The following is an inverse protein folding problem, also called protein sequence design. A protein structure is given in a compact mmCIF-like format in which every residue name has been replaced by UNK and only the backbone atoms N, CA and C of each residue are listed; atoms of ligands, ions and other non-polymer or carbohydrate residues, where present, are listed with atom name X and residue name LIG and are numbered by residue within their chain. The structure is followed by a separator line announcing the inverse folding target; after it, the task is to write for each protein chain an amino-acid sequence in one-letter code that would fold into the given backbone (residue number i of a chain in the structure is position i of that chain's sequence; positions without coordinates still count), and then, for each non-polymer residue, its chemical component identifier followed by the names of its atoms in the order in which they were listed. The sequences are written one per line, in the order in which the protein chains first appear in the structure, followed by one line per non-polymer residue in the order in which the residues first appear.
data_IF_600154759009
#
_entry.id   IF_600154759009
#
_cell.length_a   1.000
_cell.length_b   1.000
_cell.length_c   1.000
_cell.angle_alpha   90.00
_cell.angle_beta   90.00
_cell.angle_gamma   90.00
#
_symmetry.space_group_name_H-M   'P 1'
#
loop_
_entity.id
_entity.type
_entity.pdbx_description
1 polymer ?
#
# COMPACT_ATOMS: atom_id res chain seq x y z
N UNK A 1 -7.36 -33.72 -43.62
CA UNK A 1 -7.15 -34.17 -42.33
C UNK A 1 -6.46 -33.75 -41.61
N UNK A 2 -6.77 -32.59 -40.99
CA UNK A 2 -6.08 -31.31 -40.57
C UNK A 2 -5.63 -32.14 -38.83
N UNK A 3 -4.28 -32.35 -38.79
CA UNK A 3 -3.53 -32.73 -37.51
C UNK A 3 -3.76 -30.97 -36.70
N UNK A 4 -3.80 -30.86 -35.79
CA UNK A 4 -4.15 -29.66 -34.73
C UNK A 4 -2.48 -29.98 -34.07
N UNK A 5 -1.73 -29.42 -34.62
CA UNK A 5 -0.22 -29.00 -33.62
C UNK A 5 -0.51 -28.59 -32.42
N UNK A 6 -0.79 -29.46 -31.19
CA UNK A 6 -1.13 -28.88 -29.86
C UNK A 6 0.19 -27.96 -29.60
N UNK A 7 -0.15 -26.57 -29.20
CA UNK A 7 0.82 -25.86 -28.74
C UNK A 7 1.16 -25.93 -27.27
N UNK A 8 2.23 -26.57 -27.54
CA UNK A 8 3.04 -27.05 -26.52
C UNK A 8 2.96 -25.37 -25.32
N UNK A 9 2.31 -25.51 -23.89
CA UNK A 9 1.99 -24.28 -23.22
C UNK A 9 3.43 -24.14 -22.89
N UNK A 10 4.28 -22.97 -22.98
CA UNK A 10 5.88 -22.85 -22.72
C UNK A 10 5.59 -22.08 -21.14
N UNK A 11 5.72 -23.03 -20.28
CA UNK A 11 5.55 -22.68 -18.99
C UNK A 11 6.61 -21.72 -18.93
N UNK A 12 6.87 -20.13 -18.47
CA UNK A 12 7.59 -19.60 -18.49
C UNK A 12 8.41 -20.24 -17.03
N UNK A 13 10.00 -20.69 -17.14
CA UNK A 13 10.40 -20.72 -15.47
C UNK A 13 10.04 -19.48 -14.29
N UNK A 14 8.86 -19.44 -13.58
CA UNK A 14 9.07 -18.79 -12.73
C UNK A 14 10.49 -18.59 -12.10
N UNK A 15 10.96 -17.06 -12.51
CA UNK A 15 12.53 -16.87 -11.83
C UNK A 15 12.57 -15.97 -9.89
N UNK A 16 11.36 -16.33 -9.63
CA UNK A 16 11.10 -15.53 -8.40
C UNK A 16 10.82 -16.92 -7.14
N UNK A 17 11.07 -16.39 -6.23
CA UNK A 17 10.97 -16.90 -4.88
C UNK A 17 9.78 -17.78 -5.03
N UNK A 18 9.67 -19.23 -4.31
CA UNK A 18 7.98 -19.93 -4.12
C UNK A 18 7.24 -20.05 -2.87
N UNK A 19 6.38 -19.31 -3.19
CA UNK A 19 5.40 -18.89 -2.23
C UNK A 19 4.09 -19.73 -2.25
N UNK A 20 4.47 -20.60 -0.55
CA UNK A 20 3.29 -21.42 -0.63
C UNK A 20 1.85 -21.07 -0.10
N UNK A 21 1.52 -20.49 -0.98
CA UNK A 21 -0.57 -19.08 -0.88
C UNK A 21 -1.35 -20.38 -0.53
N UNK A 22 -2.26 -20.16 0.63
CA UNK A 22 -3.41 -21.10 0.59
C UNK A 22 -4.25 -20.76 0.00
N UNK A 23 -4.86 -21.34 -1.18
CA UNK A 23 -6.21 -21.52 -2.29
C UNK A 23 -7.30 -21.19 -1.21
N UNK A 24 -7.61 -22.06 -0.59
CA UNK A 24 -8.94 -22.09 0.58
C UNK A 24 -8.73 -20.74 0.95
N UNK A 25 -7.84 -20.51 1.98
CA UNK A 25 -7.67 -19.05 2.81
C UNK A 25 -8.18 -17.49 1.97
N UNK A 26 -7.70 -17.52 0.87
CA UNK A 26 -7.76 -16.35 -0.45
C UNK A 26 -8.99 -16.67 -1.13
N UNK A 27 -9.71 -17.69 -1.34
CA UNK A 27 -11.21 -17.98 -1.67
C UNK A 27 -12.05 -17.29 -0.45
N UNK A 28 -11.84 -17.23 0.87
CA UNK A 28 -12.63 -17.34 1.66
C UNK A 28 -12.26 -15.80 2.32
N UNK A 29 -11.71 -15.57 2.34
CA UNK A 29 -11.36 -13.92 2.37
C UNK A 29 -11.55 -13.15 1.02
N UNK A 30 -11.50 -13.50 -0.21
CA UNK A 30 -12.23 -12.82 -1.04
C UNK A 30 -13.88 -12.73 -1.37
N UNK A 31 -14.12 -13.90 -1.24
CA UNK A 31 -15.94 -14.02 -0.60
C UNK A 31 -16.46 -12.75 0.03
N UNK A 32 -15.34 -13.12 2.00
CA UNK A 32 -15.74 -11.92 2.69
C UNK A 32 -15.56 -10.88 2.28
N UNK A 33 -14.68 -10.95 1.78
CA UNK A 33 -14.23 -9.09 1.09
C UNK A 33 -15.29 -8.80 0.05
N UNK A 34 -15.76 -9.24 -0.78
CA UNK A 34 -17.27 -9.35 -1.54
C UNK A 34 -18.22 -8.81 -0.78
N UNK A 35 -18.65 -9.08 0.48
CA UNK A 35 -19.80 -9.46 1.27
C UNK A 35 -19.65 -8.27 1.98
N UNK A 36 -18.57 -8.32 2.77
CA UNK A 36 -18.03 -7.09 3.37
C UNK A 36 -18.51 -5.21 2.53
N UNK A 37 -18.10 -5.59 1.35
CA UNK A 37 -17.98 -4.03 0.43
C UNK A 37 -19.66 -3.96 0.10
N UNK A 38 -20.29 -5.28 -0.11
CA UNK A 38 -21.83 -4.54 -0.99
C UNK A 38 -22.53 -3.20 0.03
N UNK A 39 -22.81 -3.05 1.47
CA UNK A 39 -23.03 -1.62 2.21
C UNK A 39 -22.35 -0.73 1.66
N UNK A 40 -21.39 -0.64 1.23
CA UNK A 40 -20.55 0.63 1.14
C UNK A 40 -20.53 1.02 -0.54
N UNK A 41 -20.94 0.55 -1.22
CA UNK A 41 -21.35 0.41 -3.10
C UNK A 41 -20.28 -0.44 -3.51
N UNK A 42 -19.91 -1.73 -3.09
CA UNK A 42 -19.21 -2.45 -3.39
C UNK A 42 -17.49 -2.56 -3.84
N UNK A 43 -16.78 -3.56 -4.36
CA UNK A 43 -15.87 -3.77 -4.32
C UNK A 43 -14.90 -2.30 -5.72
N UNK A 44 -15.88 -2.30 -5.97
CA UNK A 44 -14.90 -1.29 -7.33
C UNK A 44 -15.32 -0.36 -6.93
N UNK A 45 -16.25 0.36 -5.89
CA UNK A 45 -15.84 1.83 -5.30
C UNK A 45 -14.17 1.94 -4.86
N UNK A 46 -13.51 0.85 -3.94
CA UNK A 46 -12.72 1.10 -3.57
C UNK A 46 -11.14 0.77 -4.30
N UNK A 47 -11.62 -0.02 -5.15
CA UNK A 47 -11.15 -0.03 -6.40
C UNK A 47 -10.53 1.35 -7.36
N UNK A 48 -11.85 2.18 -7.25
CA UNK A 48 -11.59 3.14 -7.90
C UNK A 48 -10.92 4.03 -7.05
N UNK A 49 -11.42 4.04 -5.55
CA UNK A 49 -10.65 5.05 -4.69
C UNK A 49 -8.81 4.95 -4.80
N UNK A 50 -8.80 3.91 -5.00
CA UNK A 50 -6.76 3.57 -5.02
C UNK A 50 -7.03 3.99 -6.49
N UNK A 51 -7.16 3.99 -7.50
CA UNK A 51 -6.88 4.50 -9.19
C UNK A 51 -6.96 5.89 -8.54
N UNK A 52 -7.88 6.32 -8.07
CA UNK A 52 -7.67 8.06 -7.61
C UNK A 52 -6.39 8.33 -6.39
N UNK A 53 -6.22 7.64 -5.92
CA UNK A 53 -4.88 7.57 -4.92
C UNK A 53 -3.66 7.54 -5.88
N UNK A 54 -3.48 6.84 -6.75
CA UNK A 54 -2.24 6.39 -7.58
C UNK A 54 -2.55 7.50 -8.44
N UNK A 55 -3.38 8.24 -8.78
CA UNK A 55 -3.28 9.46 -10.05
C UNK A 55 -3.11 10.07 -9.36
N UNK A 56 -3.01 10.96 -8.30
CA UNK A 56 -2.81 11.84 -7.43
C UNK A 56 -0.91 11.55 -7.14
N UNK A 57 -0.66 10.45 -7.04
CA UNK A 57 0.75 10.47 -6.82
C UNK A 57 1.41 10.33 -7.81
N UNK A 58 0.91 9.77 -9.23
CA UNK A 58 1.74 10.04 -10.40
C UNK A 58 1.53 11.48 -11.05
N UNK A 59 0.54 12.38 -10.35
CA UNK A 59 0.77 13.46 -10.82
C UNK A 59 1.68 14.39 -10.32
N UNK A 60 2.24 13.96 -9.16
CA UNK A 60 2.46 14.56 -8.21
C UNK A 60 4.62 13.94 -8.61
N UNK A 61 4.17 13.01 -8.50
CA UNK A 61 5.82 12.51 -8.22
C UNK A 61 6.36 12.12 -9.86
N UNK A 62 5.13 11.81 -10.67
CA UNK A 62 5.53 11.12 -12.15
C UNK A 62 5.86 12.03 -13.03
N UNK A 63 7.06 11.28 -14.09
CA UNK A 63 7.15 11.85 -14.72
C UNK A 63 8.51 13.37 -14.91
N UNK A 64 9.35 13.12 -13.74
CA UNK A 64 9.93 13.69 -13.33
C UNK A 64 9.63 14.88 -12.39
N UNK A 65 8.34 15.15 -12.41
CA UNK A 65 7.68 16.30 -11.69
C UNK A 65 8.21 16.47 -10.06
N UNK A 66 8.44 15.22 -9.60
CA UNK A 66 8.78 15.17 -8.34
C UNK A 66 9.74 15.70 -8.00
N UNK A 67 11.19 16.96 -8.60
CA UNK A 67 11.66 17.69 -8.62
C UNK A 67 11.54 18.86 -8.17
N UNK A 68 10.07 19.03 -8.54
CA UNK A 68 9.48 20.55 -8.18
C UNK A 68 8.20 20.05 -7.13
N UNK A 69 8.31 19.10 -6.23
CA UNK A 69 7.03 18.80 -5.80
C UNK A 69 7.67 20.02 -4.54
N UNK A 70 6.26 20.61 -3.90
CA UNK A 70 6.42 21.30 -2.91
C UNK A 70 6.19 20.60 -1.39
N UNK A 71 6.26 20.97 -0.03
CA UNK A 71 6.15 20.72 1.14
C UNK A 71 4.80 20.33 0.88
N UNK A 72 4.08 21.35 0.62
CA UNK A 72 2.53 21.11 0.93
C UNK A 72 1.67 19.72 0.10
N UNK A 73 2.52 19.80 -1.58
CA UNK A 73 1.92 18.64 -2.16
C UNK A 73 2.74 17.33 -1.69
N UNK A 74 3.90 17.21 -0.91
CA UNK A 74 4.00 16.17 0.00
C UNK A 74 3.10 15.50 0.80
N UNK A 75 2.65 16.46 1.91
CA UNK A 75 2.11 16.25 3.19
C UNK A 75 0.57 16.06 2.23
N UNK A 76 0.33 16.32 1.32
CA UNK A 76 -1.03 15.94 0.76
C UNK A 76 -1.11 14.45 0.49
N UNK A 77 0.24 13.68 -0.18
CA UNK A 77 0.32 12.67 -0.64
C UNK A 77 0.33 11.69 0.86
N UNK A 78 1.17 12.31 1.79
CA UNK A 78 1.73 11.95 3.14
C UNK A 78 0.54 11.31 4.23
N UNK A 79 -1.22 12.17 3.96
CA UNK A 79 -2.36 12.47 4.50
C UNK A 79 -2.60 11.15 3.62
N UNK A 80 -2.64 9.74 2.86
CA UNK A 80 -3.38 8.66 2.29
C UNK A 80 -2.23 7.29 2.41
N UNK A 81 -1.17 7.74 4.08
CA UNK A 81 -0.06 6.77 4.38
C UNK A 81 -0.05 6.70 5.61
N UNK A 82 -1.10 5.45 5.90
CA UNK A 82 -1.29 5.56 7.17
C UNK A 82 -0.18 5.12 8.64
N UNK A 83 0.61 4.77 8.37
CA UNK A 83 1.66 4.90 9.46
C UNK A 83 2.56 6.35 8.89
N UNK A 84 2.32 6.99 8.57
CA UNK A 84 3.26 8.24 8.08
C UNK A 84 2.84 9.37 8.22
N UNK A 85 1.39 9.80 8.06
CA UNK A 85 0.69 10.79 7.86
C UNK A 85 0.73 11.16 9.63
N UNK A 86 1.35 10.52 10.54
CA UNK A 86 1.21 10.78 12.14
C UNK A 86 2.60 11.16 12.68
N UNK A 87 3.44 11.02 11.51
CA UNK A 87 4.88 11.09 12.07
C UNK A 87 5.83 12.24 11.30
N UNK A 88 5.14 11.96 10.06
CA UNK A 88 6.24 13.10 9.18
C UNK A 88 6.06 14.69 9.15
N UNK A 89 5.35 14.98 10.20
CA UNK A 89 5.14 16.49 10.07
C UNK A 89 6.90 16.95 11.04
N UNK A 90 6.55 16.17 12.30
CA UNK A 90 7.57 16.11 13.00
C UNK A 90 8.82 16.01 12.77
N UNK A 91 9.42 14.78 11.53
CA UNK A 91 10.10 14.21 11.07
C UNK A 91 11.04 15.54 10.23
N UNK A 92 9.92 16.42 9.65
CA UNK A 92 9.68 17.54 8.73
C UNK A 92 10.62 18.44 9.34
N UNK A 93 9.64 18.82 10.33
CA UNK A 93 10.04 20.07 11.91
C UNK A 93 11.76 19.96 11.97
N UNK A 94 11.87 18.55 12.52
CA UNK A 94 13.63 18.47 12.96
C UNK A 94 14.29 18.33 11.69
N UNK A 95 14.36 18.09 10.33
CA UNK A 95 15.64 17.57 9.63
C UNK A 95 15.22 18.57 8.48
N UNK A 96 14.04 18.69 8.16
CA UNK A 96 13.96 19.71 7.31
C UNK A 96 12.98 19.40 5.96
N UNK A 97 12.40 19.92 5.03
CA UNK A 97 11.97 19.76 3.38
C UNK A 97 12.88 18.88 2.50
N UNK A 98 13.81 19.78 2.87
CA UNK A 98 14.63 19.68 1.74
C UNK A 98 15.55 18.24 1.67
N UNK A 99 15.89 18.17 2.89
CA UNK A 99 16.41 16.80 3.54
C UNK A 99 15.33 15.18 2.89
N UNK A 100 14.27 15.92 3.03
CA UNK A 100 13.27 14.00 2.81
C UNK A 100 13.25 14.54 0.98
N UNK A 101 12.43 15.46 1.01
CA UNK A 101 12.57 15.63 -1.18
C UNK A 101 13.79 14.74 -2.07
N UNK A 102 15.66 15.64 -1.50
CA UNK A 102 16.35 15.18 -1.76
C UNK A 102 16.27 13.11 -1.85
N UNK A 103 16.01 12.46 -0.80
CA UNK A 103 15.38 11.04 -0.70
C UNK A 103 14.65 11.24 -1.72
N UNK A 104 13.29 10.94 -1.70
CA UNK A 104 12.70 10.57 -2.33
C UNK A 104 12.92 10.67 -4.16
N UNK A 105 13.81 11.92 -4.52
CA UNK A 105 14.19 12.20 -5.30
C UNK A 105 14.96 10.95 -5.92
N UNK A 106 16.08 10.73 -5.00
CA UNK A 106 16.64 9.29 -5.19
C UNK A 106 15.93 7.79 -5.28
N UNK A 107 15.19 8.15 -4.33
CA UNK A 107 13.99 6.49 -4.66
C UNK A 107 13.66 6.56 -6.47
N UNK A 108 13.23 7.78 -6.57
CA UNK A 108 12.57 7.74 -7.75
C UNK A 108 13.45 7.97 -8.83
N UNK A 109 14.44 8.20 -8.59
CA UNK A 109 15.57 7.78 -9.87
C UNK A 109 15.39 6.43 -10.29
N UNK A 110 15.60 6.44 -11.94
CA UNK A 110 15.59 5.38 -12.72
C UNK A 110 14.72 4.43 -12.23
N UNK A 111 13.63 4.77 -11.86
CA UNK A 111 12.22 4.21 -11.61
C UNK A 111 11.64 2.89 -12.58
N UNK A 112 12.05 3.46 -13.74
CA UNK A 112 11.30 2.31 -14.96
C UNK A 112 12.89 0.78 -15.28
N UNK A 113 14.07 0.60 -14.11
CA UNK A 113 15.07 -0.07 -13.72
C UNK A 113 14.33 -1.04 -12.75
N UNK A 114 13.68 -1.96 -12.41
CA UNK A 114 13.52 -2.77 -11.33
C UNK A 114 14.33 -3.81 -11.21
N UNK A 115 15.76 -3.43 -11.73
CA UNK A 115 17.02 -4.60 -11.00
C UNK A 115 17.60 -3.47 -9.96
N UNK A 116 17.58 -1.88 -9.57
CA UNK A 116 17.81 -1.33 -8.73
C UNK A 116 17.30 -0.58 -7.49
N UNK A 117 15.93 -1.54 -7.55
CA UNK A 117 14.70 -1.00 -6.93
C UNK A 117 15.05 -1.80 -5.32
N UNK A 118 15.89 -2.83 -5.09
CA UNK A 118 16.22 -3.25 -3.58
C UNK A 118 17.28 -2.20 -3.00
N UNK A 119 18.26 -1.65 -3.87
CA UNK A 119 19.26 -0.85 -3.37
C UNK A 119 18.35 0.32 -3.35
N UNK A 120 17.43 1.06 -4.02
CA UNK A 120 17.27 2.29 -3.79
C UNK A 120 16.31 2.82 -2.72
N UNK A 121 15.08 1.47 -1.91
CA UNK A 121 14.64 1.27 -0.94
C UNK A 121 15.69 1.36 -0.02
N UNK A 122 16.65 0.32 0.18
CA UNK A 122 17.48 0.56 0.88
C UNK A 122 18.43 2.17 1.75
N UNK A 123 18.39 2.62 0.02
CA UNK A 123 19.33 3.98 -0.09
C UNK A 123 18.75 5.06 0.95
N UNK A 124 17.14 5.24 0.56
CA UNK A 124 15.91 6.07 1.09
C UNK A 124 15.50 5.52 2.45
N UNK A 125 16.03 4.03 3.01
CA UNK A 125 15.33 4.03 4.49
C UNK A 125 16.99 4.13 5.41
N UNK A 126 17.99 3.99 5.08
CA UNK A 126 19.66 4.31 5.30
C UNK A 126 19.71 5.63 5.79
N UNK A 127 18.63 6.52 4.78
CA UNK A 127 19.00 8.35 4.99
C UNK A 127 17.98 8.52 6.71
N UNK A 128 17.42 7.67 6.83
CA UNK A 128 16.86 7.96 8.21
C UNK A 128 17.23 7.13 9.75
N UNK A 129 16.47 7.83 10.68
CA UNK A 129 17.55 7.38 12.34
C UNK A 129 17.01 5.72 12.02
N UNK A 130 17.70 4.74 12.29
CA UNK A 130 17.75 3.39 12.33
C UNK A 130 17.10 2.59 13.60
N UNK A 131 15.95 2.96 14.29
CA UNK A 131 15.21 3.09 15.72
C UNK A 131 13.85 2.47 15.32
N UNK A 132 13.61 2.13 16.35
CA UNK A 132 12.02 1.07 16.01
C UNK A 132 11.48 2.35 15.62
N UNK A 133 11.38 3.18 16.12
CA UNK A 133 9.95 4.45 15.68
C UNK A 133 10.03 5.47 14.40
N UNK A 134 10.92 5.17 13.40
CA UNK A 134 11.53 5.13 11.80
C UNK A 134 10.61 3.72 11.08
N UNK A 135 10.52 2.66 11.88
CA UNK A 135 10.37 1.55 10.67
C UNK A 135 9.45 1.84 10.06
N UNK A 136 8.42 2.90 9.90
CA UNK A 136 7.63 3.30 9.11
C UNK A 136 8.02 4.17 7.56
N UNK A 137 9.68 4.62 7.75
CA UNK A 137 9.89 5.07 6.37
C UNK A 137 9.91 4.17 5.15
N UNK A 138 9.99 2.51 5.42
CA UNK A 138 10.10 1.89 4.79
C UNK A 138 8.49 1.54 4.33
N UNK A 139 7.37 1.83 4.84
CA UNK A 139 6.18 1.72 4.00
C UNK A 139 5.74 2.79 3.51
N UNK A 140 6.79 4.60 3.89
CA UNK A 140 6.35 5.87 2.83
C UNK A 140 7.12 5.32 1.38
N UNK A 141 8.43 4.28 1.63
CA UNK A 141 8.92 4.52 0.43
C UNK A 141 8.44 3.48 -0.76
N UNK A 142 7.61 2.52 0.05
CA UNK A 142 6.98 1.53 -0.42
C UNK A 142 5.60 1.79 -1.15
N UNK A 143 4.77 2.86 -0.68
CA UNK A 143 3.72 3.24 -0.91
C UNK A 143 4.20 4.26 -1.86
N UNK A 144 5.37 5.15 -2.02
CA UNK A 144 5.49 6.07 -3.53
C UNK A 144 6.02 5.27 -4.33
N UNK A 145 6.44 4.61 -4.39
CA UNK A 145 6.89 3.54 -5.72
C UNK A 145 5.56 3.03 -6.06
N UNK A 146 4.82 2.51 -5.45
CA UNK A 146 3.41 1.79 -5.71
C UNK A 146 2.85 2.97 -6.18
N UNK A 147 2.09 3.82 -5.34
CA UNK A 147 0.89 4.37 -6.10
C UNK A 147 1.08 5.53 -7.06
N UNK A 148 3.05 5.48 -7.29
CA UNK A 148 3.14 6.57 -8.61
C UNK A 148 3.52 5.38 -9.93
N UNK A 149 3.57 3.94 -9.68
CA UNK A 149 3.67 3.09 -11.18
C UNK A 149 2.94 1.72 -10.23
N UNK A 150 1.82 1.62 -9.93
CA UNK A 150 1.52 0.53 -9.72
C UNK A 150 1.74 -1.07 -10.68
N UNK A 151 1.73 -1.32 -11.46
CA UNK A 151 1.96 -1.90 -12.44
C UNK A 151 3.21 -2.51 -12.80
N UNK A 152 4.35 -1.75 -12.34
CA UNK A 152 5.45 -1.96 -12.00
C UNK A 152 6.12 -2.33 -10.42
N UNK A 153 5.48 -1.70 -9.66
CA UNK A 153 6.13 -2.23 -7.83
C UNK A 153 4.74 -2.52 -7.26
N UNK A 154 4.84 -3.50 -6.65
CA UNK A 154 3.90 -4.36 -5.95
C UNK A 154 3.85 -3.49 -4.64
N UNK A 155 2.75 -3.75 -3.70
CA UNK A 155 2.44 -2.71 -2.30
C UNK A 155 3.61 -3.63 -1.62
N UNK A 156 4.92 -3.05 -1.22
CA UNK A 156 5.90 -3.49 -0.32
C UNK A 156 5.94 -2.93 0.97
N UNK A 157 5.04 -2.38 1.43
CA UNK A 157 4.54 -1.94 3.22
C UNK A 157 5.04 -3.48 3.66
N UNK A 158 5.07 -2.78 4.84
CA UNK A 158 5.94 -3.99 6.35
C UNK A 158 3.99 -5.10 6.50
N UNK A 159 3.21 -4.62 6.18
CA UNK A 159 1.84 -5.16 7.16
C UNK A 159 1.73 -5.81 5.51
N UNK A 160 2.10 -6.02 4.49
CA UNK A 160 2.10 -6.96 3.39
C UNK A 160 2.96 -7.98 3.56
N UNK A 161 4.05 -8.23 3.76
CA UNK A 161 5.27 -8.71 4.91
C UNK A 161 6.28 -7.96 5.32
N UNK A 162 6.41 -8.03 6.56
CA UNK A 162 7.79 -7.71 8.14
C UNK A 162 8.92 -8.98 7.70
N UNK A 163 9.53 -9.31 7.59
CA UNK A 163 10.63 -10.49 7.76
C UNK A 163 11.34 -10.36 8.84
N UNK A 164 11.33 -9.61 9.04
CA UNK A 164 12.31 -9.06 10.82
C UNK A 164 11.67 -9.67 12.06
N UNK A 165 9.71 -9.39 11.70
CA UNK A 165 9.11 -9.87 12.81
C UNK A 165 8.68 -11.50 12.20
N UNK A 166 8.36 -11.75 11.34
CA UNK A 166 7.77 -12.82 10.07
C UNK A 166 6.52 -12.78 10.29
N UNK A 167 5.75 -11.35 10.28
CA UNK A 167 4.35 -11.35 9.82
C UNK A 167 4.11 -10.65 8.90
N UNK A 168 2.47 -10.28 8.76
CA UNK A 168 1.58 -9.69 7.60
C UNK A 168 0.93 -10.59 6.70
N UNK A 169 0.34 -10.16 5.25
CA UNK A 169 -0.71 -10.53 4.67
C UNK A 169 -0.27 -12.17 4.21
N UNK A 170 1.28 -12.16 4.07
CA UNK A 170 1.85 -13.25 3.47
C UNK A 170 1.88 -14.26 4.55
N UNK A 171 1.72 -14.47 5.76
CA UNK A 171 1.63 -15.31 6.84
C UNK A 171 0.09 -15.64 7.17
N UNK A 172 -0.76 -14.74 6.76
CA UNK A 172 -1.95 -15.14 6.97
C UNK A 172 -2.51 -15.94 6.15
N UNK A 173 -2.24 -15.77 4.86
CA UNK A 173 -2.50 -16.62 3.51
C UNK A 173 -1.52 -17.94 3.16
N UNK A 174 -0.31 -17.88 4.25
CA UNK A 174 0.63 -19.10 4.24
C UNK A 174 -0.26 -20.68 4.13
N UNK A 175 0.40 -21.29 3.65
CA UNK A 175 -0.20 -23.00 3.23
C UNK A 175 0.71 -23.57 4.13
N UNK A 176 0.10 -24.15 5.07
CA UNK A 176 0.71 -24.87 6.33
C UNK A 176 -0.18 -25.69 7.63
N UNK A 177 0.56 -26.47 7.68
CA UNK A 177 -0.71 -27.60 8.77
C UNK A 177 -0.70 -26.61 10.17
N UNK A 178 0.47 -26.14 10.70
CA UNK A 178 0.37 -24.90 11.64
C UNK A 178 1.01 -24.12 11.27
N UNK A 179 0.29 -22.72 11.16
CA UNK A 179 0.89 -21.24 10.43
C UNK A 179 1.89 -19.91 11.15
N UNK A 180 1.08 -20.52 12.81
CA UNK A 180 1.77 -19.87 13.40
C UNK A 180 3.39 -20.34 13.86
N UNK A 181 3.01 -21.32 13.62
CA UNK A 181 4.55 -22.09 14.27
C UNK A 181 5.50 -22.13 13.02
N UNK A 182 5.31 -22.02 11.37
CA UNK A 182 5.76 -22.07 10.11
C UNK A 182 6.89 -21.05 10.04
N UNK A 183 7.92 -21.45 9.43
CA UNK A 183 9.14 -20.73 9.21
C UNK A 183 8.76 -20.22 7.80
N UNK A 184 8.25 -18.84 7.28
CA UNK A 184 8.30 -18.50 6.25
C UNK A 184 9.93 -18.34 5.41
N UNK A 185 10.27 -18.64 4.21
CA UNK A 185 11.72 -18.43 3.77
C UNK A 185 11.43 -17.43 2.82
N UNK A 186 11.12 -15.90 3.15
CA UNK A 186 10.46 -15.36 1.92
C UNK A 186 11.84 -13.66 2.49
N UNK A 187 12.35 -12.97 1.63
CA UNK A 187 13.34 -12.22 1.95
C UNK A 187 12.02 -10.72 1.71
N UNK A 188 12.42 -9.64 2.26
CA UNK A 188 11.77 -7.95 2.19
C UNK A 188 11.57 -7.70 0.67
N UNK A 189 12.35 -8.54 -0.61
CA UNK A 189 12.89 -8.11 -1.83
C UNK A 189 11.74 -7.91 -3.01
N UNK A 190 12.37 -6.72 -3.55
CA UNK A 190 11.20 -6.69 -5.01
C UNK A 190 10.77 -8.00 -5.58
N UNK A 191 11.57 -9.05 -5.26
CA UNK A 191 11.22 -10.28 -6.15
C UNK A 191 10.44 -11.23 -5.65
N UNK A 192 10.07 -11.43 -4.23
CA UNK A 192 9.18 -11.35 -3.32
C UNK A 192 7.63 -11.00 -3.31
N UNK A 193 8.25 -9.79 -3.56
CA UNK A 193 6.22 -8.86 -3.71
C UNK A 193 6.12 -9.12 -5.16
N UNK A 194 6.96 -9.24 -5.88
CA UNK A 194 6.58 -9.16 -7.26
C UNK A 194 6.22 -10.73 -7.83
N UNK A 195 6.64 -11.64 -6.82
CA UNK A 195 5.92 -12.96 -6.98
C UNK A 195 4.56 -13.17 -6.32
N UNK A 196 4.38 -12.85 -5.28
CA UNK A 196 3.28 -12.72 -4.39
C UNK A 196 1.97 -12.22 -5.47
N UNK A 197 2.34 -10.54 -5.83
CA UNK A 197 1.08 -10.09 -6.66
C UNK A 197 1.14 -10.88 -7.90
N UNK A 198 2.28 -11.38 -8.50
CA UNK A 198 1.21 -12.76 -9.67
C UNK A 198 0.73 -13.74 -8.94
N UNK A 199 1.06 -14.39 -8.23
CA UNK A 199 -0.14 -15.13 -7.72
C UNK A 199 -1.41 -14.88 -7.06
N UNK A 200 -1.76 -13.58 -6.35
CA UNK A 200 -2.75 -13.09 -6.24
C UNK A 200 -3.68 -12.70 -7.57
N UNK A 201 -2.73 -12.01 -8.73
CA UNK A 201 -3.29 -11.45 -9.83
C UNK A 201 -3.77 -13.28 -10.35
N UNK A 202 -2.92 -14.17 -9.92
CA UNK A 202 -3.19 -15.29 -11.37
C UNK A 202 -4.49 -16.02 -10.46
N UNK A 203 -4.55 -16.18 -9.32
CA UNK A 203 -5.76 -16.35 -8.40
C UNK A 203 -7.21 -15.25 -8.77
N UNK A 204 -7.35 -14.21 -8.63
CA UNK A 204 -8.03 -12.87 -9.46
C UNK A 204 -8.72 -13.41 -10.39
N UNK A 205 -7.70 -13.49 -11.40
CA UNK A 205 -7.77 -14.10 -13.01
C UNK A 205 -8.89 -15.33 -12.70
N UNK A 206 -8.64 -16.02 -12.17
CA UNK A 206 -9.63 -17.29 -12.06
C UNK A 206 -11.03 -17.27 -11.16
N UNK A 207 -10.89 -15.83 -10.50
CA UNK A 207 -12.19 -15.58 -9.63
C UNK A 207 -12.76 -14.77 -10.64
N UNK A 208 -12.16 -14.43 -11.98
CA UNK A 208 -13.27 -13.37 -12.75
C UNK A 208 -12.50 -12.08 -13.22
N UNK A 209 -12.11 -11.54 -12.14
CA UNK A 209 -11.26 -10.18 -12.15
C UNK A 209 -9.78 -10.32 -13.30
N UNK A 210 -10.54 -9.39 -14.25
CA UNK A 210 -9.34 -8.87 -15.09
C UNK A 210 -9.13 -7.83 -15.67
N UNK A 211 -9.27 -6.23 -14.26
CA UNK A 211 -8.86 -4.68 -14.84
C UNK A 211 -8.49 -4.42 -13.60
N UNK A 212 -7.65 -3.73 -12.97
CA UNK A 212 -6.90 -3.11 -12.63
C UNK A 212 -6.62 -3.84 -10.71
N UNK A 213 -5.94 -4.95 -12.02
CA UNK A 213 -5.49 -5.92 -10.85
C UNK A 213 -4.54 -5.78 -9.67
N UNK A 214 -3.38 -4.56 -9.62
CA UNK A 214 -2.95 -4.35 -8.55
C UNK A 214 -3.92 -3.69 -7.89
N UNK A 215 -4.83 -3.20 -7.74
CA UNK A 215 -5.40 -2.18 -6.89
C UNK A 215 -6.06 -3.68 -6.35
N UNK A 216 -6.77 -4.47 -6.98
CA UNK A 216 -7.71 -5.60 -6.32
C UNK A 216 -6.90 -6.29 -5.32
N UNK A 217 -5.41 -6.47 -5.70
CA UNK A 217 -4.56 -7.19 -4.98
C UNK A 217 -4.48 -6.41 -3.75
N UNK A 218 -4.34 -5.09 -3.83
CA UNK A 218 -3.95 -4.27 -2.84
C UNK A 218 -5.30 -4.02 -1.72
N UNK A 219 -6.22 -4.37 -2.02
CA UNK A 219 -7.51 -4.49 -1.55
C UNK A 219 -7.68 -6.13 -0.83
N UNK A 220 -7.47 -7.10 -2.03
CA UNK A 220 -7.51 -8.07 -1.23
C UNK A 220 -6.40 -8.83 0.41
N UNK A 221 -5.42 -8.22 -0.06
CA UNK A 221 -4.24 -8.16 0.79
C UNK A 221 -4.59 -7.32 2.60
N UNK A 222 -5.30 -6.15 1.68
CA UNK A 222 -5.92 -5.54 2.37
C UNK A 222 -6.87 -5.83 3.91
N UNK A 223 -7.83 -6.53 2.97
CA UNK A 223 -8.68 -7.29 3.68
C UNK A 223 -8.35 -9.00 4.56
N UNK A 224 -7.64 -9.11 3.99
CA UNK A 224 -7.07 -10.67 4.80
C UNK A 224 -5.87 -9.92 6.10
N UNK A 225 -5.36 -8.88 5.65
CA UNK A 225 -4.91 -8.33 6.98
C UNK A 225 -5.54 -7.60 8.33
N UNK A 226 -6.42 -7.29 7.78
CA UNK A 226 -7.55 -6.27 8.49
C UNK A 226 -8.42 -7.83 9.21
N UNK A 227 -8.47 -8.75 8.44
CA UNK A 227 -9.21 -9.52 9.12
C UNK A 227 -8.32 -10.41 10.51
N UNK A 228 -6.95 -10.39 10.35
CA UNK A 228 -5.81 -10.95 11.17
C UNK A 228 -5.86 -9.63 12.61
N UNK A 229 -6.10 -8.33 12.35
CA UNK A 229 -6.33 -7.44 13.16
C UNK A 229 -7.50 -7.51 13.63
N UNK A 230 -8.52 -7.53 13.66
CA UNK A 230 -9.88 -8.01 13.56
C UNK A 230 -10.06 -9.01 14.48
N UNK A 231 -9.41 -10.16 14.75
CA UNK A 231 -9.29 -11.16 15.23
C UNK A 231 -8.38 -11.18 16.75
N UNK A 232 -6.81 -10.44 16.76
CA UNK A 232 -6.35 -10.16 17.51
C UNK A 232 -6.94 -9.39 18.52
N UNK A 233 -7.36 -7.82 17.82
CA UNK A 233 -8.25 -7.16 18.69
C UNK A 233 -9.32 -7.67 19.54
N UNK A 234 -10.30 -7.94 19.17
CA UNK A 234 -11.20 -8.84 19.86
C UNK A 234 -11.22 -9.98 20.67
N UNK A 235 -9.64 -10.01 20.72
CA UNK A 235 -9.16 -11.33 21.67
C UNK A 235 -8.90 -10.00 23.04
N UNK A 236 -8.74 -8.76 23.02
CA UNK A 236 -8.62 -7.67 23.91
C UNK A 236 -9.54 -7.52 24.50
N UNK A 237 -10.70 -6.91 23.51
CA UNK A 237 -11.62 -5.95 23.71
C UNK A 237 -13.51 -7.25 23.62
N UNK A 238 -13.45 -7.58 24.93
CA UNK A 238 -14.64 -8.77 25.09
C UNK A 238 -15.87 -7.45 25.61
N UNK A 239 -15.57 -6.31 25.71
CA UNK A 239 -16.52 -5.87 26.93
C UNK A 239 -17.41 -4.79 26.17
N UNK A 240 -17.32 -4.99 24.79
CA UNK A 240 -18.06 -3.38 23.85
C UNK A 240 -19.10 -3.81 22.43
N UNK A 241 -19.37 -4.87 22.97
CA UNK A 241 -20.96 -5.26 22.19
C UNK A 241 -22.24 -4.70 22.09
N UNK A 242 -22.13 -3.31 21.06
CA UNK A 242 -23.52 -3.32 20.39
C UNK A 242 -23.59 -2.07 19.81
N UNK A 243 -22.70 -2.75 18.51
CA UNK A 243 -22.83 -2.17 17.27
C UNK A 243 -22.31 -3.14 16.10
N UNK A 244 -22.94 -3.51 15.08
CA UNK A 244 -22.34 -3.61 13.56
C UNK A 244 -21.61 -2.81 13.15
N UNK A 245 -20.32 -3.02 13.67
CA UNK A 245 -19.07 -2.56 13.54
C UNK A 245 -19.03 -2.28 11.51
N UNK A 246 -18.38 -0.71 10.61
CA UNK A 246 -17.93 -1.61 9.64
C UNK A 246 -17.14 -2.29 9.11
N UNK A 247 -17.70 -3.05 8.90
CA UNK A 247 -16.56 -4.38 8.20
C UNK A 247 -15.67 -3.87 7.45
N UNK A 248 -15.52 -2.88 6.68
CA UNK A 248 -14.79 -2.62 5.73
C UNK A 248 -13.55 -1.35 6.71
N UNK A 249 -13.65 -1.02 7.77
CA UNK A 249 -12.85 -0.07 8.64
C UNK A 249 -11.82 -0.05 8.43
N UNK A 250 -11.16 -1.47 8.72
CA UNK A 250 -10.00 -1.71 8.99
C UNK A 250 -9.16 -1.90 7.58
N UNK A 251 -9.90 -2.42 6.64
CA UNK A 251 -9.73 -2.34 5.25
C UNK A 251 -9.23 -1.01 4.42
N UNK A 252 -10.11 -0.25 4.74
CA UNK A 252 -10.30 1.11 4.43
C UNK A 252 -9.00 1.91 4.73
N UNK A 253 -8.90 1.83 6.21
CA UNK A 253 -7.60 2.38 6.99
C UNK A 253 -6.16 1.96 6.59
N UNK A 254 -6.01 0.49 6.13
CA UNK A 254 -4.41 -0.01 5.97
C UNK A 254 -4.27 0.54 4.27
N UNK A 255 -5.13 0.69 3.77
CA UNK A 255 -5.02 1.74 2.51
C UNK A 255 -4.96 2.92 2.19
N UNK A 256 -5.03 3.51 3.42
CA UNK A 256 -5.02 4.76 3.65
C UNK A 256 -6.82 5.43 2.90
N UNK A 257 -7.52 4.86 2.46
CA UNK A 257 -8.95 5.51 2.29
C UNK A 257 -9.40 6.12 3.17
N UNK A 258 -9.37 6.05 4.53
CA UNK A 258 -9.78 7.20 5.63
C UNK A 258 -9.06 8.34 5.77
N UNK A 259 -7.87 8.67 4.67
CA UNK A 259 -7.56 9.68 5.35
C UNK A 259 -8.13 11.36 5.26
N UNK A 260 -9.13 11.44 4.46
CA UNK A 260 -9.92 12.52 4.30
C UNK A 260 -11.17 12.25 4.78
N UNK A 261 -11.55 13.25 6.24
CA UNK A 261 -13.40 13.41 6.65
C UNK A 261 -14.34 13.97 6.09
N UNK A 262 -14.96 13.39 5.09
CA UNK A 262 -15.75 13.62 4.09
C UNK A 262 -16.90 14.43 4.31
N UNK A 263 -17.16 14.92 5.73
CA UNK A 263 -18.12 15.83 6.27
C UNK A 263 -16.81 17.68 6.40
N UNK A 264 -16.04 17.13 6.89
CA UNK A 264 -15.07 18.37 7.60
C UNK A 264 -14.55 18.64 6.38
N UNK A 265 -13.68 17.70 5.38
CA UNK A 265 -12.78 18.16 4.24
C UNK A 265 -11.14 17.95 5.42
N UNK A 266 -11.32 17.68 6.16
CA UNK A 266 -10.12 17.41 7.17
C UNK A 266 -9.28 16.17 6.85
N UNK A 267 -7.66 15.90 6.80
CA UNK A 267 -7.28 15.20 6.66
C UNK A 267 -6.73 14.43 8.55
N UNK A 268 -6.73 13.49 8.46
CA UNK A 268 -5.89 12.66 9.73
C UNK A 268 -4.38 13.43 10.06
N UNK A 269 -3.57 13.51 8.98
CA UNK A 269 -2.78 14.56 9.27
C UNK A 269 -2.14 15.19 10.24
N UNK A 270 -1.48 15.92 10.86
CA UNK A 270 -1.36 16.75 12.15
C UNK A 270 0.40 17.51 11.41
N UNK A 271 -0.43 19.06 11.57
CA UNK A 271 0.79 19.75 11.32
C UNK A 271 2.08 19.92 12.76
N UNK A 272 3.35 20.46 12.86
CA UNK A 272 3.72 20.56 14.19
C UNK A 272 3.25 21.46 15.22
N UNK A 273 2.46 22.42 14.64
CA UNK A 273 1.69 23.14 15.90
C UNK A 273 0.32 22.34 16.27
N UNK A 274 -0.07 21.58 15.82
CA UNK A 274 -0.91 20.03 16.13
C UNK A 274 -1.81 20.63 15.43
N UNK A 275 -2.04 21.29 14.69
CA UNK A 275 -3.35 21.57 13.75
C UNK A 275 -3.37 20.66 12.21
N UNK A 276 -4.52 20.10 11.93
CA UNK A 276 -5.03 18.76 11.14
C UNK A 276 -4.62 19.91 9.40
N UNK A 277 -3.96 18.78 8.61
CA UNK A 277 -3.62 19.52 7.18
C UNK A 277 -5.01 18.88 6.79
N UNK A 278 -5.07 20.25 5.89
CA UNK A 278 -6.66 20.13 4.60
C UNK A 278 -5.87 20.31 3.66
N UNK A 279 -6.58 19.11 2.53
CA UNK A 279 -6.17 18.71 1.44
C UNK A 279 -6.21 20.08 0.29
N UNK A 280 -5.06 20.44 -0.85
CA UNK A 280 -5.33 21.24 -1.82
C UNK A 280 -5.16 22.59 -0.61
N UNK A 281 -4.65 23.35 0.13
CA UNK A 281 -4.63 24.50 0.56
C UNK A 281 -3.10 25.02 -0.21
N UNK A 282 -3.29 25.67 -1.28
CA UNK A 282 -3.11 26.81 -1.69
C UNK A 282 -3.25 26.58 -2.88
N UNK A 283 -4.32 27.81 -4.12
CA UNK A 283 -3.58 28.57 -4.94
C UNK A 283 -4.59 30.11 -4.87
N UNK A 284 -4.46 30.54 -3.71
CA UNK A 284 -4.81 31.91 -3.79
C UNK A 284 -4.27 32.97 -4.21
N UNK A 285 -4.70 32.99 -5.85
CA UNK A 285 -4.26 34.22 -6.63
C UNK A 285 -4.39 35.57 -6.03
N UNK A 286 -3.29 35.83 -5.16
CA UNK A 286 -3.65 37.60 -4.93
C UNK A 286 -3.98 38.54 -6.25
N UNK A 287 -5.31 38.29 -6.58
CA UNK A 287 -5.53 39.59 -7.36
C UNK A 287 -4.94 40.67 -6.73
N UNK A 288 -3.69 41.27 -7.15
CA UNK A 288 -2.95 42.39 -6.72
C UNK A 288 -3.82 43.33 -7.97
N UNK A 289 -4.77 43.87 -7.56
CA UNK A 289 -5.32 45.16 -8.47
C UNK A 289 -4.25 46.05 -8.56
N UNK A 290 -3.52 46.23 -9.76
CA UNK A 290 -2.65 47.27 -10.01
C UNK A 290 -3.77 48.29 -9.87
N UNK A 291 -3.50 49.64 -9.65
CA UNK A 291 -3.74 51.01 -9.38
C UNK A 291 -4.39 51.88 -10.56
#
# INVERSE_FOLDING_TARGET
MFSLLRRKDVVEERTGPVLDLSGPRLRRAFEHLVASAEDTGGVERYVGALALKSSLFGEILGKGRVGQMTQGEFLDLAAFITPVRRRIAAWIGDFGYAALHRRIIGLLEGWSDLSTTDARMADFVEGFPQDKEHRWVRDLAAEILHFTAPERYPLMTRWVWDERVGTGVLREIWFADDVDAARIDADNSLATYATLQGELEGFLKDSGVFRDLPFYCDLLMAHVYSGYINDRGGQYLRSDFSGTGDAMLHTRRMLGLDAVDSETGRTRLKLIDGTAHVLGAQRLVTHEEAS
#
